data_IF_060299937755
#
_entry.id   IF_060299937755
#
_cell.length_a   1.000
_cell.length_b   1.000
_cell.length_c   1.000
_cell.angle_alpha   90.00
_cell.angle_beta   90.00
_cell.angle_gamma   90.00
#
_symmetry.space_group_name_H-M   'P 1'
#
loop_
_entity.id
_entity.type
_entity.pdbx_description
1 polymer ?
#
# COMPACT_ATOMS: atom_id res chain seq x y z
N UNK A 1 16.67 -7.05 26.46
CA UNK A 1 15.85 -7.46 25.09
C UNK A 1 15.91 -7.48 23.93
N UNK A 2 15.59 -5.90 23.62
CA UNK A 2 15.77 -5.20 22.38
C UNK A 2 16.80 -4.42 22.02
N UNK A 3 17.84 -4.15 23.05
CA UNK A 3 19.14 -3.47 22.94
C UNK A 3 20.05 -4.77 22.80
N UNK A 4 19.75 -6.11 23.06
CA UNK A 4 20.66 -7.16 23.09
C UNK A 4 20.53 -7.55 21.51
N UNK A 5 19.17 -7.44 21.15
CA UNK A 5 19.10 -7.41 19.46
C UNK A 5 19.69 -6.80 18.65
N UNK A 6 19.73 -5.45 19.18
CA UNK A 6 20.17 -3.93 18.13
C UNK A 6 21.73 -4.34 18.38
N UNK A 7 22.34 -4.82 19.20
CA UNK A 7 23.72 -5.31 19.17
C UNK A 7 23.99 -6.53 18.42
N UNK A 8 23.11 -7.23 18.24
CA UNK A 8 23.57 -8.50 17.70
C UNK A 8 23.72 -8.79 16.18
N UNK A 9 22.69 -7.65 16.03
CA UNK A 9 22.01 -7.31 14.78
C UNK A 9 23.01 -6.08 13.91
N UNK A 10 24.11 -5.43 14.58
CA UNK A 10 25.33 -4.70 14.29
C UNK A 10 24.51 -3.31 14.03
N UNK A 11 23.13 -3.10 14.70
CA UNK A 11 22.71 -1.47 14.11
C UNK A 11 23.34 -0.51 14.45
N UNK A 12 23.33 0.52 13.23
CA UNK A 12 24.25 1.78 13.82
C UNK A 12 23.30 2.52 14.81
N UNK A 13 22.29 2.57 14.43
CA UNK A 13 21.28 3.86 15.03
C UNK A 13 20.18 2.52 15.85
N UNK A 14 19.76 3.00 17.18
CA UNK A 14 18.62 2.25 17.75
C UNK A 14 18.21 4.20 18.50
N UNK A 15 16.59 4.46 17.84
CA UNK A 15 16.00 4.71 18.76
C UNK A 15 14.31 4.52 19.29
N UNK A 16 14.80 4.88 20.38
CA UNK A 16 13.55 4.19 21.24
C UNK A 16 12.61 6.01 21.55
N UNK A 17 11.78 5.49 21.44
CA UNK A 17 10.39 6.81 21.78
C UNK A 17 9.36 6.12 22.62
N UNK A 18 8.55 7.05 23.61
CA UNK A 18 7.51 6.69 24.24
C UNK A 18 6.85 7.82 23.83
N UNK A 19 5.41 7.55 24.13
CA UNK A 19 3.85 8.03 23.84
C UNK A 19 3.21 8.43 24.91
N UNK A 20 2.10 8.68 24.62
CA UNK A 20 0.83 9.34 25.81
C UNK A 20 0.80 8.11 27.13
N UNK A 21 0.73 6.83 26.86
CA UNK A 21 0.88 6.19 28.46
C UNK A 21 2.43 6.38 29.38
N UNK A 22 3.71 6.55 28.66
CA UNK A 22 4.42 7.13 29.80
C UNK A 22 4.63 8.28 29.73
N UNK A 23 4.04 9.07 29.09
CA UNK A 23 3.84 10.78 29.36
C UNK A 23 3.26 11.55 30.13
N UNK A 24 1.41 10.76 30.06
CA UNK A 24 0.41 10.89 31.20
C UNK A 24 0.43 10.35 31.96
N UNK A 25 1.37 9.11 32.39
CA UNK A 25 1.31 8.36 33.86
C UNK A 25 2.28 9.36 34.46
N UNK A 26 1.45 9.12 36.33
CA UNK A 26 2.25 9.76 36.77
C UNK A 26 3.57 9.41 37.81
N UNK A 27 3.88 8.49 36.97
CA UNK A 27 5.58 7.75 37.33
C UNK A 27 6.45 7.28 36.18
N UNK A 28 5.57 8.10 35.02
CA UNK A 28 6.48 7.77 33.34
C UNK A 28 7.57 7.88 33.78
N UNK A 29 8.11 8.89 34.45
CA UNK A 29 9.48 9.45 34.56
C UNK A 29 10.65 8.54 35.23
N UNK A 30 9.95 7.55 35.99
CA UNK A 30 11.04 5.88 36.83
C UNK A 30 10.79 4.96 35.30
N UNK A 31 10.14 5.15 34.47
CA UNK A 31 10.36 4.11 33.15
C UNK A 31 11.59 4.58 32.50
N UNK A 32 11.52 6.30 32.11
CA UNK A 32 12.60 6.70 31.35
C UNK A 32 13.97 6.49 32.22
N UNK A 33 13.73 6.78 33.51
CA UNK A 33 15.36 6.65 34.54
C UNK A 33 15.64 5.25 34.55
N UNK A 34 14.82 3.76 35.34
CA UNK A 34 15.19 3.11 34.29
C UNK A 34 15.59 2.22 32.84
N UNK A 35 15.48 2.99 32.33
CA UNK A 35 15.71 2.74 30.43
C UNK A 35 17.33 3.31 30.97
N UNK A 36 17.63 4.49 31.03
CA UNK A 36 18.43 5.61 31.39
C UNK A 36 20.08 4.54 32.06
N UNK A 37 19.28 4.31 33.12
CA UNK A 37 20.57 3.16 33.72
C UNK A 37 20.78 1.76 32.90
N UNK A 38 19.82 1.35 32.49
CA UNK A 38 20.08 -0.06 31.19
C UNK A 38 21.47 0.83 29.60
N UNK A 39 21.63 1.93 29.68
CA UNK A 39 22.32 2.64 28.77
C UNK A 39 21.38 2.84 27.48
N UNK A 40 19.96 2.70 28.06
CA UNK A 40 18.82 3.09 26.71
C UNK A 40 18.54 4.76 26.85
N UNK A 41 18.38 5.59 25.73
CA UNK A 41 17.77 6.91 26.12
C UNK A 41 16.76 6.70 25.26
N UNK A 42 15.42 7.79 26.19
CA UNK A 42 13.95 7.13 25.90
C UNK A 42 13.65 8.50 25.46
N UNK A 43 13.02 8.99 24.29
CA UNK A 43 12.74 9.74 23.46
C UNK A 43 10.76 9.84 24.01
N UNK A 44 10.49 10.75 24.97
CA UNK A 44 9.08 10.91 25.27
C UNK A 44 8.73 12.24 24.35
N UNK A 45 7.81 11.36 23.38
CA UNK A 45 7.17 12.51 22.30
C UNK A 45 5.88 13.07 22.59
N UNK A 46 5.91 14.32 22.30
CA UNK A 46 4.24 15.42 22.70
C UNK A 46 3.41 14.61 21.85
N UNK A 47 2.02 15.56 22.06
CA UNK A 47 1.16 14.91 21.13
C UNK A 47 1.20 15.14 19.46
N UNK A 48 2.37 16.40 19.30
CA UNK A 48 2.19 17.06 18.46
C UNK A 48 3.09 16.11 17.62
N UNK A 49 4.18 15.84 17.76
CA UNK A 49 5.13 15.08 17.50
C UNK A 49 4.91 13.82 17.14
N UNK A 50 3.53 12.94 18.11
CA UNK A 50 3.42 11.84 17.82
C UNK A 50 2.35 11.69 16.94
N UNK A 51 1.19 12.97 15.92
CA UNK A 51 0.63 12.88 15.22
C UNK A 51 1.73 13.66 13.60
N UNK A 52 2.64 14.50 13.70
CA UNK A 52 3.82 14.26 12.85
C UNK A 52 4.54 12.72 12.69
N UNK A 53 4.50 12.51 13.62
CA UNK A 53 5.24 10.91 13.10
C UNK A 53 4.22 10.08 12.30
N UNK A 54 3.07 10.20 12.82
CA UNK A 54 1.52 9.18 12.23
C UNK A 54 1.64 9.71 10.80
N UNK A 55 1.78 11.31 10.82
CA UNK A 55 1.28 11.76 9.17
C UNK A 55 2.46 10.95 8.55
N UNK A 56 3.65 11.04 8.94
CA UNK A 56 4.42 10.86 7.88
C UNK A 56 4.55 9.42 7.63
N UNK A 57 3.93 8.56 8.62
CA UNK A 57 3.84 7.03 8.44
C UNK A 57 2.61 6.73 7.05
N UNK A 58 1.91 7.60 6.92
CA UNK A 58 1.02 7.71 5.84
C UNK A 58 1.30 8.65 4.49
N UNK A 59 2.23 8.94 4.58
CA UNK A 59 3.42 9.74 3.10
C UNK A 59 4.22 8.75 2.94
N UNK A 60 4.74 7.70 3.44
CA UNK A 60 5.49 7.15 3.41
C UNK A 60 5.20 5.45 2.55
N UNK A 61 3.76 5.44 2.27
CA UNK A 61 2.95 4.78 1.70
C UNK A 61 2.21 5.33 0.44
N UNK A 62 1.74 7.03 0.50
CA UNK A 62 1.24 7.51 0.00
C UNK A 62 1.84 9.11 -0.13
N UNK A 63 2.85 9.35 -0.60
CA UNK A 63 3.73 10.43 -0.91
C UNK A 63 2.55 12.00 -1.50
N UNK A 64 1.47 11.27 -2.31
CA UNK A 64 0.37 12.85 -2.84
C UNK A 64 -1.06 12.34 -1.70
N UNK A 65 -0.89 11.86 -0.63
CA UNK A 65 -1.91 12.07 0.16
C UNK A 65 -3.23 12.61 0.39
N UNK A 66 -4.04 13.32 0.14
CA UNK A 66 -4.85 14.56 0.26
C UNK A 66 -6.13 13.60 1.28
N UNK A 67 -6.07 14.04 2.79
CA UNK A 67 -7.34 13.39 3.31
C UNK A 67 -6.99 13.73 4.97
N UNK A 68 -7.65 12.97 5.65
CA UNK A 68 -6.99 12.66 7.22
C UNK A 68 -7.06 11.77 7.69
N UNK A 69 -5.91 11.64 8.86
CA UNK A 69 -5.29 10.59 9.24
C UNK A 69 -5.89 10.63 10.48
N UNK A 70 -6.47 9.56 10.95
CA UNK A 70 -6.21 9.23 12.39
C UNK A 70 -5.41 8.11 13.22
N UNK A 71 -4.73 8.19 14.26
CA UNK A 71 -3.72 7.41 14.86
C UNK A 71 -4.59 7.12 16.00
N UNK A 72 -5.14 5.85 16.30
CA UNK A 72 -5.56 5.56 17.20
C UNK A 72 -4.87 4.70 18.07
N UNK A 73 -4.08 5.41 19.59
CA UNK A 73 -3.57 4.50 20.36
C UNK A 73 -4.06 3.91 21.18
N UNK A 74 -3.68 4.07 22.43
CA UNK A 74 -4.54 3.05 23.99
C UNK A 74 -5.03 4.51 24.63
N UNK A 75 -4.22 5.78 24.32
CA UNK A 75 -4.17 6.76 25.49
C UNK A 75 -4.97 8.09 24.96
N UNK A 76 -4.68 8.13 23.38
CA UNK A 76 -5.02 9.36 22.34
C UNK A 76 -5.53 9.00 21.19
N UNK A 77 -5.91 9.92 20.53
CA UNK A 77 -5.81 9.78 19.42
C UNK A 77 -5.80 11.31 18.58
N UNK A 78 -4.72 10.88 17.56
CA UNK A 78 -4.01 11.80 16.73
C UNK A 78 -4.87 12.21 15.58
N UNK A 79 -5.04 13.11 15.28
CA UNK A 79 -6.03 13.98 14.05
C UNK A 79 -5.16 14.49 13.66
N UNK A 80 -5.57 14.62 12.24
CA UNK A 80 -3.71 15.61 11.28
C UNK A 80 -4.63 15.51 9.53
N UNK A 81 -4.81 16.92 9.26
CA UNK A 81 -4.97 17.06 7.97
C UNK A 81 -4.02 16.87 7.00
N UNK A 82 -4.06 16.04 6.15
CA UNK A 82 -2.96 15.96 5.12
C UNK A 82 -3.46 16.41 3.75
N UNK A 83 -2.78 17.85 3.13
CA UNK A 83 -3.29 18.20 1.78
C UNK A 83 -1.70 17.98 0.56
N UNK A 84 -2.20 17.31 -0.44
CA UNK A 84 -1.31 16.82 -1.27
C UNK A 84 0.26 16.59 -0.65
N UNK A 85 0.09 15.78 0.01
CA UNK A 85 1.52 15.17 0.24
C UNK A 85 2.48 16.08 1.51
N UNK A 86 1.56 17.08 1.82
CA UNK A 86 2.11 18.07 3.09
C UNK A 86 1.25 17.92 4.38
N UNK A 87 1.77 17.81 5.60
CA UNK A 87 1.14 17.62 6.52
C UNK A 87 0.67 19.33 6.90
N UNK A 88 -0.50 19.35 7.37
CA UNK A 88 -1.22 20.33 7.74
C UNK A 88 -1.57 20.21 8.99
N UNK A 89 -3.04 21.07 9.45
CA UNK A 89 -3.04 20.97 11.03
C UNK A 89 -3.24 19.59 10.98
N UNK A 90 -2.40 19.49 12.94
CA UNK A 90 -2.71 17.64 13.77
C UNK A 90 -2.61 18.73 15.11
N UNK A 91 -3.94 17.49 15.83
CA UNK A 91 -4.10 17.55 17.00
C UNK A 91 -3.76 16.23 18.10
N UNK A 92 -3.37 16.21 19.10
CA UNK A 92 -3.89 14.91 19.29
C UNK A 92 -5.40 14.82 21.01
N UNK A 93 -5.75 14.39 21.19
CA UNK A 93 -6.87 14.22 21.86
C UNK A 93 -6.86 12.76 22.88
N UNK A 94 -7.35 13.31 23.72
CA UNK A 94 -7.37 12.07 25.17
C UNK A 94 -8.26 10.81 24.86
N UNK A 95 -8.40 10.30 23.67
CA UNK A 95 -9.51 9.38 23.01
C UNK A 95 -8.68 8.17 22.95
N UNK A 96 -8.02 7.92 23.27
CA UNK A 96 -7.15 6.00 23.26
C UNK A 96 -8.49 5.23 23.55
N UNK A 97 -8.21 3.83 23.37
CA UNK A 97 -8.38 3.12 23.67
C UNK A 97 -8.99 2.45 24.48
N UNK A 98 -8.00 3.27 25.56
CA UNK A 98 -8.09 2.72 27.13
C UNK A 98 -9.01 3.76 28.17
N UNK A 99 -9.45 4.19 27.15
CA UNK A 99 -10.46 5.45 27.80
C UNK A 99 -12.27 5.32 27.02
N UNK A 100 -12.38 4.47 26.37
CA UNK A 100 -13.74 4.02 26.11
C UNK A 100 -14.87 4.51 26.56
N UNK A 101 -14.86 4.22 27.81
CA UNK A 101 -16.33 4.43 29.01
C UNK A 101 -16.70 6.09 28.29
N UNK A 102 -16.03 7.39 27.97
CA UNK A 102 -16.16 8.23 27.85
C UNK A 102 -17.28 7.82 26.62
N UNK A 103 -17.34 6.75 25.64
CA UNK A 103 -17.87 6.54 24.61
C UNK A 103 -19.56 5.90 24.85
N UNK A 104 -19.35 5.30 26.06
CA UNK A 104 -20.59 4.17 26.77
C UNK A 104 -21.74 5.10 26.43
N UNK A 105 -22.60 4.29 26.32
CA UNK A 105 -23.84 4.72 25.56
C UNK A 105 -24.05 5.91 24.58
N UNK A 106 -23.16 6.35 24.27
CA UNK A 106 -23.50 7.69 23.09
C UNK A 106 -23.99 6.93 22.00
N UNK A 107 -24.71 7.93 21.18
CA UNK A 107 -25.12 8.15 19.80
C UNK A 107 -24.14 8.71 18.95
N UNK A 108 -23.84 8.07 17.64
CA UNK A 108 -22.89 8.56 16.23
C UNK A 108 -22.69 9.89 16.29
N UNK A 109 -23.99 10.51 16.34
CA UNK A 109 -24.24 12.04 16.56
C UNK A 109 -23.78 12.63 17.77
N UNK A 110 -24.20 12.29 19.14
CA UNK A 110 -23.41 12.84 20.35
C UNK A 110 -22.02 12.85 20.07
N UNK A 111 -21.33 11.32 19.74
CA UNK A 111 -20.00 11.07 19.64
C UNK A 111 -19.34 12.07 18.24
N UNK A 112 -19.72 12.32 17.48
CA UNK A 112 -19.26 13.33 16.56
C UNK A 112 -19.72 15.13 17.15
N UNK A 113 -20.67 15.11 18.11
CA UNK A 113 -20.52 16.72 18.31
C UNK A 113 -19.36 17.11 19.92
N UNK A 114 -19.45 15.67 20.24
CA UNK A 114 -18.27 15.72 21.35
C UNK A 114 -16.63 15.57 20.88
N UNK A 115 -16.61 15.10 20.12
CA UNK A 115 -15.45 15.46 19.14
C UNK A 115 -14.36 16.82 18.25
N UNK A 116 -16.23 17.32 17.89
CA UNK A 116 -16.71 18.72 17.45
C UNK A 116 -16.09 19.87 18.50
N UNK A 117 -16.33 19.53 19.56
CA UNK A 117 -16.18 20.02 20.80
C UNK A 117 -14.73 19.85 21.63
N UNK A 118 -14.27 18.95 21.49
CA UNK A 118 -12.92 18.40 21.54
C UNK A 118 -11.65 19.27 20.52
N UNK A 119 -11.83 19.07 19.36
CA UNK A 119 -10.82 19.34 18.23
C UNK A 119 -10.93 21.12 18.30
N UNK A 120 -12.36 21.73 18.99
CA UNK A 120 -12.54 23.06 18.83
C UNK A 120 -11.56 23.37 20.33
N UNK A 121 -11.51 22.59 21.17
CA UNK A 121 -11.16 23.08 22.50
C UNK A 121 -9.47 23.16 22.29
N UNK A 122 -8.76 21.97 21.53
CA UNK A 122 -7.59 21.64 21.63
C UNK A 122 -6.54 22.45 20.65
N UNK A 123 -7.94 23.21 19.53
CA UNK A 123 -7.10 24.15 18.69
C UNK A 123 -7.41 25.60 19.15
N UNK A 124 -7.89 25.86 20.32
CA UNK A 124 -7.93 27.05 21.15
C UNK A 124 -8.53 28.15 20.19
N UNK A 125 -7.86 29.06 19.63
CA UNK A 125 -8.05 30.48 18.61
C UNK A 125 -7.81 30.09 17.18
N UNK A 126 -7.47 28.39 17.37
CA UNK A 126 -7.10 27.86 15.52
C UNK A 126 -8.26 27.36 15.10
N UNK A 127 -7.96 26.59 14.22
CA UNK A 127 -9.51 25.96 13.68
C UNK A 127 -8.64 24.61 12.79
N UNK A 128 -9.17 23.94 12.92
CA UNK A 128 -8.94 22.31 12.40
C UNK A 128 -9.92 22.24 11.16
N UNK A 129 -9.57 22.26 10.36
CA UNK A 129 -10.47 22.53 8.79
C UNK A 129 -10.87 20.68 8.71
N UNK A 130 -12.04 21.22 8.56
CA UNK A 130 -13.41 19.99 8.51
C UNK A 130 -13.94 20.13 6.47
N UNK A 131 -13.12 19.37 6.04
CA UNK A 131 -13.88 18.86 4.38
C UNK A 131 -14.65 17.98 4.41
N UNK A 132 -15.56 17.44 3.86
CA UNK A 132 -16.40 16.55 3.42
C UNK A 132 -15.64 15.85 2.46
N UNK A 133 -15.95 14.62 2.10
CA UNK A 133 -15.72 13.84 0.76
C UNK A 133 -14.32 13.18 0.33
N UNK A 134 -13.22 13.82 1.83
CA UNK A 134 -11.74 13.50 1.38
C UNK A 134 -11.65 11.83 2.36
N UNK A 135 -10.96 11.10 1.93
CA UNK A 135 -10.80 9.81 2.40
C UNK A 135 -9.66 10.01 3.79
N UNK A 136 -10.49 8.83 4.55
CA UNK A 136 -9.99 9.33 6.08
C UNK A 136 -9.04 7.64 6.24
N UNK A 137 -7.57 7.90 6.47
CA UNK A 137 -6.42 7.63 6.60
C UNK A 137 -6.87 6.33 8.49
N UNK A 138 -6.95 5.08 8.08
CA UNK A 138 -6.40 4.57 9.85
C UNK A 138 -5.94 4.22 10.47
N UNK A 139 -4.86 4.92 11.07
CA UNK A 139 -4.00 4.33 11.50
C UNK A 139 -4.27 3.23 13.23
N UNK A 140 -3.64 2.36 13.63
CA UNK A 140 -3.87 1.74 15.06
C UNK A 140 -4.61 0.70 14.88
N UNK A 141 -4.16 -0.07 15.92
CA UNK A 141 -4.32 -1.81 15.79
C UNK A 141 -5.75 -2.46 16.12
N UNK A 142 -6.39 -1.35 16.99
CA UNK A 142 -8.02 -1.69 16.55
C UNK A 142 -8.71 -1.09 14.92
N UNK A 143 -8.69 -0.31 14.71
CA UNK A 143 -8.86 -0.03 13.79
C UNK A 143 -8.07 -0.93 12.49
N UNK A 144 -7.27 -1.33 12.71
CA UNK A 144 -6.69 -2.42 11.83
C UNK A 144 -7.75 -3.85 12.09
N UNK A 145 -7.73 -4.39 12.90
CA UNK A 145 -9.39 -5.38 13.62
C UNK A 145 -10.61 -5.40 13.13
N UNK A 146 -10.94 -3.96 13.26
CA UNK A 146 -12.33 -3.33 12.50
C UNK A 146 -12.27 -3.68 11.09
N UNK A 147 -11.07 -3.63 10.29
CA UNK A 147 -10.61 -3.83 8.94
C UNK A 147 -10.73 -5.40 8.34
N UNK A 148 -10.03 -5.92 9.23
CA UNK A 148 -9.95 -7.39 9.43
C UNK A 148 -11.75 -8.11 9.34
N UNK A 149 -12.59 -7.30 9.93
CA UNK A 149 -13.62 -8.23 10.71
C UNK A 149 -14.57 -7.81 9.77
N UNK A 150 -14.31 -6.17 9.22
CA UNK A 150 -15.56 -6.01 7.47
C UNK A 150 -14.73 -6.53 6.27
N UNK A 151 -13.56 -7.32 6.04
CA UNK A 151 -13.32 -8.55 5.28
C UNK A 151 -13.67 -9.75 5.32
N UNK A 152 -13.84 -10.01 6.68
CA UNK A 152 -14.36 -11.35 6.84
C UNK A 152 -16.11 -11.30 6.45
N UNK A 153 -16.72 -10.13 6.65
CA UNK A 153 -18.31 -9.82 7.23
C UNK A 153 -18.25 -10.16 5.15
N UNK A 154 -17.64 -9.50 4.43
CA UNK A 154 -17.98 -9.43 3.14
C UNK A 154 -17.21 -10.31 2.42
N UNK A 155 -16.78 -11.47 2.87
CA UNK A 155 -16.31 -12.46 2.33
C UNK A 155 -14.82 -11.77 1.13
N UNK A 156 -14.18 -10.80 1.75
CA UNK A 156 -13.44 -10.08 0.91
C UNK A 156 -12.15 -11.01 0.41
N UNK A 157 -11.89 -10.84 -1.17
CA UNK A 157 -11.21 -12.25 -1.66
C UNK A 157 -9.60 -11.94 -0.93
N UNK A 158 -8.89 -10.81 -0.77
CA UNK A 158 -7.36 -10.67 -0.48
C UNK A 158 -7.70 -9.64 0.72
N UNK A 159 -6.29 -10.91 1.67
CA UNK A 159 -6.37 -10.62 3.41
C UNK A 159 -5.55 -9.28 3.70
N UNK A 160 -5.19 -8.56 2.80
CA UNK A 160 -3.83 -7.45 2.66
C UNK A 160 -4.97 -6.30 3.36
N UNK A 161 -4.43 -5.64 4.66
CA UNK A 161 -4.91 -4.62 5.25
C UNK A 161 -4.32 -3.34 5.02
N UNK A 162 -3.45 -3.25 3.87
CA UNK A 162 -2.31 -2.42 3.42
C UNK A 162 -3.27 -1.92 2.58
N UNK A 163 -3.74 -0.49 2.49
CA UNK A 163 -4.82 0.48 1.41
C UNK A 163 -5.56 -0.20 1.36
N UNK A 164 -6.60 -1.01 2.28
CA UNK A 164 -8.01 -1.84 2.09
C UNK A 164 -8.83 -0.60 2.73
N UNK A 165 -9.60 -0.86 1.82
CA UNK A 165 -10.82 0.55 1.48
C UNK A 165 -11.90 0.26 1.96
N UNK A 166 -12.72 0.56 3.17
CA UNK A 166 -14.07 0.32 3.80
C UNK A 166 -14.96 1.63 3.51
N UNK A 167 -16.31 1.69 3.50
CA UNK A 167 -17.32 2.57 3.40
C UNK A 167 -17.35 2.91 4.16
N UNK A 168 -17.85 4.87 4.20
CA UNK A 168 -17.74 5.46 5.56
C UNK A 168 -18.84 4.92 6.31
N UNK A 169 -19.94 4.50 6.15
CA UNK A 169 -21.07 3.51 6.78
C UNK A 169 -20.55 2.59 7.53
N UNK A 170 -19.44 1.93 7.12
CA UNK A 170 -18.99 0.02 7.86
C UNK A 170 -19.06 0.28 9.27
N UNK A 171 -18.51 1.43 10.21
CA UNK A 171 -18.93 1.19 11.39
C UNK A 171 -20.66 1.43 12.30
N UNK A 172 -21.15 2.03 11.26
CA UNK A 172 -22.47 1.64 11.55
C UNK A 172 -23.03 0.72 11.12
N UNK A 173 -22.67 -0.13 10.35
CA UNK A 173 -23.12 -1.43 9.66
C UNK A 173 -22.24 -2.67 10.73
N UNK A 174 -21.40 -2.35 10.96
CA UNK A 174 -20.74 -3.29 11.99
C UNK A 174 -21.00 -3.32 13.27
N UNK A 175 -21.99 -2.14 13.89
CA UNK A 175 -22.08 -1.93 15.76
C UNK A 175 -22.91 -3.13 15.78
N UNK A 176 -23.49 -4.08 15.39
CA UNK A 176 -24.37 -4.81 15.99
C UNK A 176 -23.22 -6.19 16.23
N UNK A 177 -22.16 -6.51 15.66
CA UNK A 177 -21.45 -7.54 15.53
C UNK A 177 -20.00 -7.37 15.94
N UNK A 178 -20.03 -6.09 16.87
CA UNK A 178 -18.53 -5.51 17.66
C UNK A 178 -19.22 -5.49 18.91
N UNK A 179 -20.30 -5.31 19.28
CA UNK A 179 -20.78 -5.19 20.60
C UNK A 179 -21.80 -6.70 20.96
N UNK A 180 -21.53 -7.66 20.17
CA UNK A 180 -21.71 -9.33 20.40
C UNK A 180 -20.14 -9.80 20.43
N UNK A 181 -19.86 -10.23 21.74
CA UNK A 181 -18.38 -10.79 22.44
C UNK A 181 -18.28 -11.79 21.67
N UNK A 182 -19.59 -12.75 21.95
CA UNK A 182 -19.91 -14.13 21.23
C UNK A 182 -19.34 -14.29 19.79
N UNK A 183 -19.87 -13.66 18.75
CA UNK A 183 -19.74 -13.20 17.73
C UNK A 183 -18.40 -13.18 17.37
N UNK A 184 -17.83 -12.24 17.58
CA UNK A 184 -16.37 -11.60 17.77
C UNK A 184 -15.53 -13.32 17.77
N UNK A 185 -15.47 -13.57 19.16
CA UNK A 185 -15.26 -14.99 19.41
C UNK A 185 -15.06 -16.02 18.42
N UNK A 186 -16.39 -16.19 17.95
CA UNK A 186 -16.94 -17.26 17.12
C UNK A 186 -15.97 -17.01 15.64
N UNK A 187 -15.90 -15.40 15.30
CA UNK A 187 -15.03 -15.30 14.01
C UNK A 187 -13.92 -15.59 13.67
N UNK A 188 -12.78 -16.01 14.88
CA UNK A 188 -11.77 -16.32 14.93
C UNK A 188 -10.49 -15.41 14.41
N UNK A 189 -11.29 -13.99 14.19
CA UNK A 189 -10.46 -13.23 12.87
C UNK A 189 -10.03 -12.20 14.22
N UNK A 190 -10.39 -12.19 15.65
CA UNK A 190 -9.79 -11.19 16.27
C UNK A 190 -9.56 -11.18 17.84
N UNK A 191 -8.29 -11.12 17.68
CA UNK A 191 -7.33 -11.53 19.06
C UNK A 191 -7.96 -10.95 20.10
N UNK A 192 -8.20 -11.89 21.21
CA UNK A 192 -9.02 -12.15 22.30
C UNK A 192 -8.62 -11.13 23.44
N UNK A 193 -7.77 -10.29 23.38
CA UNK A 193 -6.86 -9.05 23.99
C UNK A 193 -7.75 -8.29 23.49
N UNK A 194 -8.42 -7.78 21.66
CA UNK A 194 -8.67 -6.99 21.36
C UNK A 194 -10.08 -6.58 21.36
N UNK A 195 -11.09 -7.63 22.44
CA UNK A 195 -12.39 -8.10 21.77
C UNK A 195 -12.82 -6.45 22.60
N UNK A 196 -12.38 -6.17 23.97
CA UNK A 196 -13.06 -5.50 25.04
C UNK A 196 -12.79 -3.65 24.15
N UNK A 197 -11.97 -3.77 23.23
CA UNK A 197 -11.61 -2.81 22.77
C UNK A 197 -12.30 -2.67 21.32
N UNK A 198 -13.10 -3.15 20.96
CA UNK A 198 -13.53 -2.83 19.43
C UNK A 198 -15.20 -2.07 19.56
N UNK A 199 -15.62 -2.12 20.15
CA UNK A 199 -17.12 -1.14 21.01
C UNK A 199 -16.50 -0.16 20.79
N UNK A 200 -16.10 0.06 21.83
CA UNK A 200 -15.29 1.85 21.62
C UNK A 200 -14.61 2.11 20.42
N UNK A 201 -14.17 1.11 19.92
CA UNK A 201 -13.00 1.91 18.84
C UNK A 201 -13.95 2.10 17.38
N UNK A 202 -14.81 1.12 17.42
CA UNK A 202 -16.08 1.10 16.34
C UNK A 202 -17.27 2.76 16.62
N UNK A 203 -17.31 2.84 17.55
CA UNK A 203 -18.22 4.19 17.83
C UNK A 203 -17.38 5.15 17.65
N UNK A 204 -16.05 5.62 18.01
CA UNK A 204 -15.37 6.02 17.93
C UNK A 204 -15.36 6.67 16.35
N UNK A 205 -15.01 5.66 15.13
CA UNK A 205 -15.36 5.71 13.59
C UNK A 205 -15.92 6.21 13.11
N UNK A 206 -17.47 5.73 14.01
CA UNK A 206 -18.42 5.92 13.62
C UNK A 206 -18.85 8.10 13.78
N UNK A 207 -18.24 7.97 14.74
CA UNK A 207 -18.42 9.31 15.02
C UNK A 207 -17.71 10.13 14.37
N UNK A 208 -16.45 9.68 13.98
CA UNK A 208 -15.41 10.80 12.73
C UNK A 208 -16.00 10.54 11.63
N UNK A 209 -16.65 9.33 11.50
CA UNK A 209 -17.66 9.41 9.91
C UNK A 209 -18.86 10.69 9.93
N UNK A 210 -19.24 10.71 10.96
CA UNK A 210 -20.28 11.49 10.80
C UNK A 210 -19.92 12.76 10.87
N UNK A 211 -18.95 13.22 11.58
CA UNK A 211 -18.38 14.40 11.46
C UNK A 211 -17.32 15.21 10.26
N UNK A 212 -16.67 14.09 9.84
CA UNK A 212 -15.98 14.63 8.69
C UNK A 212 -16.39 13.95 7.22
N UNK A 213 -17.61 12.88 7.26
CA UNK A 213 -18.09 12.41 5.58
C UNK A 213 -17.23 11.94 5.26
N UNK A 214 -16.34 11.36 4.90
CA UNK A 214 -15.60 10.72 4.31
C UNK A 214 -15.77 10.24 3.35
N UNK A 215 -15.42 10.30 1.94
CA UNK A 215 -15.56 9.40 0.58
C UNK A 215 -15.22 7.84 1.40
N UNK A 216 -14.23 7.57 1.76
CA UNK A 216 -13.86 6.16 2.09
C UNK A 216 -12.61 6.36 4.12
N UNK A 217 -13.02 5.07 3.92
CA UNK A 217 -11.50 4.86 5.37
C UNK A 217 -11.13 3.84 4.74
N UNK A 218 -9.73 4.45 5.00
CA UNK A 218 -8.29 3.35 4.30
C UNK A 218 -7.44 2.83 5.37
N UNK A 219 -7.14 1.63 5.70
CA UNK A 219 -6.47 1.43 6.49
C UNK A 219 -5.15 1.36 5.97
N UNK A 220 -4.47 2.07 7.02
CA UNK A 220 -2.90 1.76 7.03
C UNK A 220 -2.05 1.11 7.79
N UNK A 221 -1.21 0.30 7.62
CA UNK A 221 0.02 -0.37 8.45
C UNK A 221 0.94 0.21 9.10
N UNK A 222 1.20 1.40 8.21
CA UNK A 222 2.27 2.47 8.52
C UNK A 222 1.46 3.59 9.28
N UNK A 223 2.81 3.57 10.38
CA UNK A 223 2.39 5.09 11.30
C UNK A 223 3.29 5.22 11.87
N UNK A 224 3.26 5.66 12.86
CA UNK A 224 4.73 6.43 13.80
C UNK A 224 5.85 5.79 14.29
N UNK A 225 5.89 4.20 13.93
CA UNK A 225 7.52 3.85 13.40
C UNK A 225 8.25 3.87 12.30
N UNK A 226 6.88 4.09 11.20
CA UNK A 226 7.33 4.51 9.88
C UNK A 226 7.92 5.60 9.46
N UNK A 227 7.16 6.30 10.05
CA UNK A 227 7.13 7.89 10.05
C UNK A 227 8.09 8.09 10.59
N UNK A 228 8.39 7.96 12.04
CA UNK A 228 10.11 8.42 12.27
C UNK A 228 11.31 7.98 11.45
N UNK A 229 10.82 7.02 10.75
CA UNK A 229 12.17 6.39 9.71
C UNK A 229 11.81 7.47 8.31
N UNK A 230 10.61 7.80 7.75
CA UNK A 230 10.38 8.56 7.13
C UNK A 230 11.30 9.71 6.94
N UNK A 231 11.25 10.41 8.01
CA UNK A 231 11.56 11.66 8.52
C UNK A 231 13.49 11.88 8.23
N UNK A 232 13.63 10.73 8.51
CA UNK A 232 15.09 10.85 8.32
C UNK A 232 15.65 10.79 6.79
N UNK A 233 15.06 10.34 6.15
CA UNK A 233 15.34 10.29 4.84
C UNK A 233 15.23 11.67 3.76
N UNK A 234 16.26 11.82 2.92
CA UNK A 234 16.06 13.40 1.70
C UNK A 234 15.26 13.19 1.29
N UNK A 235 14.84 14.90 0.75
CA UNK A 235 13.63 15.51 0.00
C UNK A 235 13.75 14.50 -0.53
N UNK A 236 14.57 14.17 -1.87
CA UNK A 236 14.46 13.69 -2.97
C UNK A 236 14.16 11.93 -2.88
N UNK A 237 14.40 11.70 -1.84
CA UNK A 237 14.07 10.17 -0.93
C UNK A 237 12.33 10.31 -0.71
N UNK A 238 11.75 11.13 -0.01
CA UNK A 238 10.36 11.33 0.68
C UNK A 238 9.79 11.52 -0.32
N UNK A 239 10.41 12.00 -1.73
CA UNK A 239 9.44 12.08 -3.22
C UNK A 239 9.87 10.90 -3.92
N UNK A 240 9.87 10.07 -3.77
CA UNK A 240 10.60 8.85 -4.94
C UNK A 240 9.13 8.19 -4.64
N UNK A 241 8.65 6.97 -5.58
CA UNK A 241 7.58 6.73 -5.57
C UNK A 241 7.62 5.41 -4.84
N UNK A 242 7.15 4.67 -3.66
CA UNK A 242 7.25 3.77 -2.49
C UNK A 242 7.18 2.56 -3.75
N UNK A 243 6.41 2.31 -4.72
CA UNK A 243 5.95 1.00 -4.95
C UNK A 243 7.31 0.80 -6.07
N UNK A 244 7.79 1.89 -6.90
CA UNK A 244 8.74 1.60 -7.72
C UNK A 244 9.91 0.94 -6.95
N UNK A 245 10.19 2.12 -5.46
CA UNK A 245 11.21 1.44 -4.97
C UNK A 245 10.98 0.56 -4.65
N UNK A 246 10.35 -0.12 -4.00
CA UNK A 246 9.94 -1.66 -3.64
C UNK A 246 10.17 -2.65 -4.17
N UNK A 247 9.30 -2.45 -5.81
CA UNK A 247 9.42 -3.29 -6.73
C UNK A 247 11.48 -3.57 -7.32
N UNK A 248 11.39 -2.08 -7.48
CA UNK A 248 13.25 -2.23 -8.03
C UNK A 248 14.10 -3.16 -6.85
N UNK A 249 14.07 -2.46 -5.43
CA UNK A 249 14.65 -3.66 -4.72
C UNK A 249 14.36 -5.22 -4.64
N UNK A 250 13.15 -5.39 -4.38
CA UNK A 250 12.96 -6.81 -4.89
C UNK A 250 13.31 -7.56 -6.21
N UNK A 251 12.75 -7.17 -7.27
CA UNK A 251 13.40 -7.42 -8.61
C UNK A 251 14.87 -7.35 -8.95
N UNK A 252 15.58 -6.52 -8.37
CA UNK A 252 17.14 -6.86 -8.19
C UNK A 252 17.41 -7.47 -7.20
N UNK A 253 16.87 -8.08 -5.93
CA UNK A 253 17.13 -9.21 -4.82
C UNK A 253 16.80 -10.41 -5.31
N UNK A 254 16.06 -10.40 -6.20
CA UNK A 254 15.14 -11.90 -6.52
C UNK A 254 15.37 -12.39 -8.18
N UNK A 255 15.84 -11.16 -9.15
CA UNK A 255 16.25 -11.27 -10.26
C UNK A 255 17.31 -11.57 -10.76
N UNK A 256 17.20 -11.85 -11.93
CA UNK A 256 18.92 -12.79 -12.59
C UNK A 256 19.80 -11.18 -12.94
N UNK A 257 19.12 -10.09 -13.78
CA UNK A 257 19.81 -8.72 -14.13
C UNK A 257 18.91 -7.76 -13.36
N UNK A 258 20.07 -7.28 -13.04
CA UNK A 258 20.27 -5.88 -12.46
C UNK A 258 19.66 -4.71 -13.46
N UNK A 259 18.86 -4.00 -13.49
CA UNK A 259 18.25 -3.14 -14.43
C UNK A 259 17.51 -3.68 -15.60
N UNK A 260 17.31 -5.14 -15.73
CA UNK A 260 16.53 -5.40 -17.12
C UNK A 260 15.31 -4.46 -17.00
N UNK A 261 14.20 -4.43 -15.61
CA UNK A 261 12.97 -4.06 -15.36
C UNK A 261 12.79 -2.65 -15.96
N UNK A 262 14.12 -1.81 -15.91
CA UNK A 262 13.90 -0.30 -16.25
C UNK A 262 13.99 -0.14 -18.37
N UNK A 263 14.84 -1.64 -18.51
CA UNK A 263 15.31 -1.49 -19.62
C UNK A 263 13.83 -1.80 -20.67
N UNK A 264 13.38 -3.23 -19.88
CA UNK A 264 11.97 -3.17 -20.56
C UNK A 264 10.77 -2.11 -20.35
N UNK A 265 10.60 -1.34 -19.39
CA UNK A 265 9.84 -0.13 -19.23
C UNK A 265 10.12 0.72 -20.37
N UNK A 266 11.37 0.96 -20.61
CA UNK A 266 11.53 2.02 -21.50
C UNK A 266 11.37 1.27 -23.07
N UNK A 267 11.55 0.36 -23.05
CA UNK A 267 11.08 -0.45 -24.62
C UNK A 267 9.81 -0.70 -24.99
N UNK A 268 9.07 -0.45 -24.41
CA UNK A 268 8.21 -0.80 -23.98
C UNK A 268 7.04 0.54 -24.03
N UNK A 269 7.47 1.89 -23.72
CA UNK A 269 7.08 3.35 -23.21
C UNK A 269 6.34 3.75 -24.84
N UNK A 270 7.08 3.34 -26.09
CA UNK A 270 6.45 3.43 -27.20
C UNK A 270 4.61 3.35 -27.64
N UNK A 271 4.79 2.12 -27.56
CA UNK A 271 3.79 0.98 -27.89
C UNK A 271 2.19 1.76 -26.52
N UNK A 272 2.60 2.41 -25.54
CA UNK A 272 1.83 2.63 -24.54
C UNK A 272 1.99 3.96 -24.09
N UNK A 273 1.90 4.88 -24.78
CA UNK A 273 1.92 6.34 -25.22
C UNK A 273 0.75 6.60 -24.44
N UNK A 274 0.67 7.90 -23.66
CA UNK A 274 -1.13 8.41 -23.61
C UNK A 274 -1.54 7.31 -22.36
N UNK A 275 -0.84 6.46 -21.41
CA UNK A 275 -1.27 5.91 -20.03
C UNK A 275 -1.71 6.66 -19.27
N UNK A 276 -2.50 6.76 -18.15
CA UNK A 276 -2.57 7.19 -17.16
C UNK A 276 -1.24 7.13 -16.14
N UNK A 277 -1.28 8.38 -15.44
CA UNK A 277 0.38 8.06 -14.45
C UNK A 277 0.19 6.90 -13.57
N UNK A 278 -0.96 6.11 -13.07
CA UNK A 278 -1.06 5.08 -12.26
C UNK A 278 -0.86 3.85 -13.23
N UNK A 279 -1.45 3.63 -14.29
CA UNK A 279 -1.11 2.51 -15.16
C UNK A 279 -0.02 2.48 -15.43
N UNK A 280 0.80 3.90 -16.17
CA UNK A 280 2.49 3.64 -16.44
C UNK A 280 2.89 3.44 -14.96
N UNK A 281 2.97 3.70 -13.88
CA UNK A 281 3.76 3.02 -12.44
C UNK A 281 3.49 1.58 -12.55
N UNK A 282 1.89 1.19 -12.66
CA UNK A 282 1.74 -0.16 -12.36
C UNK A 282 2.56 -0.56 -13.43
N UNK A 283 2.61 -0.40 -14.33
CA UNK A 283 3.21 -1.45 -15.80
C UNK A 283 4.66 -1.34 -15.63
N UNK A 284 5.13 -0.20 -14.79
CA UNK A 284 6.57 -0.02 -14.48
C UNK A 284 7.30 -1.66 -13.51
N UNK A 285 5.98 -1.09 -12.56
CA UNK A 285 6.24 -2.22 -11.21
C UNK A 285 5.99 -3.56 -11.92
N UNK A 286 5.48 -3.93 -12.91
CA UNK A 286 5.01 -5.06 -13.72
C UNK A 286 6.78 -5.70 -14.14
N UNK A 287 7.48 -4.75 -14.94
CA UNK A 287 8.61 -4.87 -15.57
C UNK A 287 9.57 -5.17 -14.69
N UNK A 288 10.04 -4.47 -13.66
CA UNK A 288 10.49 -4.78 -12.41
C UNK A 288 10.21 -5.85 -11.32
N UNK A 289 9.42 -6.31 -11.79
CA UNK A 289 9.13 -7.71 -10.75
C UNK A 289 9.24 -8.78 -11.61
N UNK A 290 9.36 -8.72 -13.22
CA UNK A 290 8.62 -10.02 -14.51
C UNK A 290 9.74 -10.92 -14.22
N UNK A 291 11.29 -10.74 -13.87
CA UNK A 291 12.11 -11.89 -13.53
C UNK A 291 12.32 -12.27 -12.19
N UNK A 292 11.61 -12.09 -11.10
CA UNK A 292 11.46 -12.48 -9.42
C UNK A 292 11.18 -13.89 -9.47
N UNK A 293 10.55 -14.52 -10.22
CA UNK A 293 10.42 -15.77 -10.25
C UNK A 293 11.51 -16.96 -11.08
N UNK A 294 12.21 -16.75 -11.93
CA UNK A 294 12.95 -17.02 -12.67
C UNK A 294 14.13 -18.51 -12.00
N UNK A 295 13.98 -18.46 -11.00
CA UNK A 295 14.36 -19.79 -10.04
C UNK A 295 13.36 -20.70 -9.90
N UNK A 296 11.98 -20.51 -10.01
CA UNK A 296 10.71 -21.42 -9.88
C UNK A 296 10.58 -22.02 -10.61
N UNK A 297 10.30 -23.66 -10.66
CA UNK A 297 9.94 -23.97 -11.95
C UNK A 297 8.96 -23.71 -12.39
N UNK A 298 9.11 -24.38 -13.94
CA UNK A 298 8.42 -23.27 -15.14
C UNK A 298 6.75 -23.49 -14.97
N UNK A 299 6.23 -25.00 -14.24
CA UNK A 299 4.91 -24.85 -14.27
C UNK A 299 4.22 -24.34 -13.09
N UNK A 300 5.24 -23.36 -12.15
CA UNK A 300 4.32 -23.21 -10.89
C UNK A 300 5.43 -21.42 -11.19
N UNK A 301 5.61 -20.91 -11.95
CA UNK A 301 6.12 -19.49 -11.78
C UNK A 301 4.98 -18.65 -12.13
N UNK A 302 3.96 -18.98 -12.75
CA UNK A 302 2.51 -18.05 -12.82
C UNK A 302 2.13 -17.75 -11.34
N UNK A 303 2.16 -19.09 -11.01
CA UNK A 303 1.03 -18.91 -9.53
C UNK A 303 2.32 -18.06 -8.69
N UNK A 304 3.58 -18.41 -8.35
CA UNK A 304 4.26 -17.92 -7.43
C UNK A 304 4.42 -16.00 -7.93
N UNK A 305 4.42 -15.61 -9.25
CA UNK A 305 4.57 -14.52 -9.40
C UNK A 305 3.17 -13.61 -9.26
N UNK A 306 1.83 -14.81 -9.55
CA UNK A 306 0.65 -13.64 -8.79
C UNK A 306 0.75 -13.67 -6.96
N UNK A 307 1.10 -14.73 -6.43
CA UNK A 307 1.27 -14.78 -5.41
C UNK A 307 2.50 -13.68 -4.88
N UNK A 308 3.38 -13.50 -5.32
CA UNK A 308 4.32 -12.16 -5.17
C UNK A 308 3.52 -10.86 -5.35
N UNK A 309 2.62 -10.87 -6.38
CA UNK A 309 1.76 -9.35 -6.69
C UNK A 309 1.16 -9.38 -5.35
N UNK A 310 0.47 -10.12 -5.11
CA UNK A 310 -0.86 -10.22 -4.26
C UNK A 310 -0.58 -9.82 -2.64
N UNK A 311 0.40 -10.95 -2.31
CA UNK A 311 0.64 -10.36 -0.81
C UNK A 311 2.27 -10.10 -0.27
N UNK A 312 2.73 -9.77 -1.70
CA UNK A 312 4.13 -8.85 -1.22
C UNK A 312 3.89 -7.31 -0.48
N UNK A 313 4.75 -7.31 0.14
CA UNK A 313 4.63 -5.23 0.80
C UNK A 313 5.10 -4.04 0.39
N UNK A 314 3.84 -4.30 -0.97
CA UNK A 314 4.04 -2.50 -1.78
C UNK A 314 3.19 -1.65 -1.23
N UNK A 315 4.23 -0.84 -0.87
CA UNK A 315 3.22 0.75 -0.48
C UNK A 315 2.73 1.35 -1.57
N UNK A 316 1.87 1.61 -1.32
CA UNK A 316 1.31 2.68 -2.10
C UNK A 316 0.06 2.32 -2.94
N UNK A 317 -0.39 1.12 -3.00
CA UNK A 317 -0.94 0.36 -3.64
C UNK A 317 -2.62 -0.38 -3.29
N UNK A 318 -3.38 -0.70 -3.43
CA UNK A 318 -4.57 -1.16 -3.28
C UNK A 318 -4.87 -2.46 -3.81
N UNK A 319 -5.84 -3.20 -3.27
CA UNK A 319 -6.25 -4.52 -3.71
C UNK A 319 -6.40 -4.44 -5.52
N UNK A 320 -7.29 -3.26 -5.83
CA UNK A 320 -6.84 -3.32 -7.51
C UNK A 320 -5.54 -3.23 -8.13
N UNK A 321 -4.90 -2.48 -7.59
CA UNK A 321 -3.68 -2.02 -8.34
C UNK A 321 -2.63 -3.26 -8.23
N UNK A 322 -2.50 -4.16 -6.93
CA UNK A 322 -1.88 -5.18 -6.71
C UNK A 322 -2.87 -6.47 -7.78
N UNK A 323 -3.62 -6.70 -8.23
CA UNK A 323 -4.54 -7.29 -8.93
C UNK A 323 -3.97 -7.19 -10.33
N UNK A 324 -3.68 -5.74 -10.54
CA UNK A 324 -3.54 -5.52 -11.90
C UNK A 324 -1.65 -5.93 -12.33
N UNK A 325 -1.15 -5.56 -11.42
CA UNK A 325 0.07 -6.13 -11.51
C UNK A 325 0.45 -7.83 -11.49
N UNK A 326 -0.62 -8.22 -10.68
CA UNK A 326 -0.72 -9.93 -10.58
C UNK A 326 -1.35 -10.53 -12.14
N UNK A 327 -1.99 -9.86 -12.80
CA UNK A 327 -2.31 -10.01 -14.01
C UNK A 327 -1.30 -9.98 -15.10
N UNK A 328 -0.72 -8.75 -15.02
CA UNK A 328 0.31 -8.80 -16.06
C UNK A 328 1.71 -9.84 -15.57
N UNK A 329 2.15 -10.29 -14.48
CA UNK A 329 2.88 -11.08 -14.38
C UNK A 329 2.92 -12.29 -14.15
N UNK A 330 1.06 -12.96 -14.05
CA UNK A 330 0.70 -14.08 -14.86
C UNK A 330 0.70 -14.22 -16.08
N UNK A 331 0.78 -13.34 -16.95
CA UNK A 331 0.63 -13.63 -17.96
C UNK A 331 2.10 -13.55 -18.69
N UNK A 332 3.17 -12.99 -18.08
CA UNK A 332 4.26 -13.20 -18.28
C UNK A 332 4.84 -14.66 -18.38
N UNK A 333 4.11 -14.76 -17.17
CA UNK A 333 4.67 -16.71 -17.41
C UNK A 333 3.33 -17.58 -17.77
N UNK A 334 2.24 -17.36 -18.06
CA UNK A 334 0.99 -18.32 -18.37
C UNK A 334 0.77 -17.99 -19.66
N UNK A 335 1.12 -17.16 -20.76
CA UNK A 335 0.42 -16.39 -21.49
C UNK A 335 -0.88 -16.34 -21.59
N UNK A 336 -1.66 -16.92 -22.74
CA UNK A 336 -3.01 -16.84 -23.06
C UNK A 336 -4.21 -17.19 -22.25
N UNK A 337 -3.18 -18.06 -21.37
CA UNK A 337 -4.05 -18.81 -20.09
C UNK A 337 -5.16 -17.88 -19.41
N UNK A 338 -6.12 -18.01 -19.17
CA UNK A 338 -6.80 -17.46 -18.54
C UNK A 338 -6.63 -16.77 -17.24
N UNK A 339 -7.52 -15.54 -16.55
CA UNK A 339 -6.62 -15.27 -15.56
C UNK A 339 -7.33 -15.87 -14.12
N UNK A 340 -6.89 -16.05 -13.07
CA UNK A 340 -7.48 -16.46 -12.00
C UNK A 340 -8.52 -15.75 -11.77
N UNK A 341 -9.61 -16.59 -11.17
CA UNK A 341 -11.09 -15.82 -10.94
C UNK A 341 -11.37 -14.57 -10.22
N UNK A 342 -9.83 -14.84 -9.18
CA UNK A 342 -9.77 -13.83 -7.97
C UNK A 342 -9.52 -12.65 -8.24
N UNK A 343 -8.84 -12.70 -9.53
CA UNK A 343 -8.17 -10.68 -9.85
C UNK A 343 -9.69 -10.09 -10.36
N UNK A 344 -10.95 -10.76 -11.12
CA UNK A 344 -11.65 -10.00 -12.04
C UNK A 344 -12.54 -9.90 -10.61
N UNK A 345 -12.47 -10.37 -9.29
CA UNK A 345 -13.51 -9.81 -7.75
C UNK A 345 -12.86 -8.35 -7.42
N UNK A 346 -11.57 -8.33 -7.79
CA UNK A 346 -10.65 -7.46 -7.15
C UNK A 346 -10.56 -5.71 -8.84
N UNK A 347 -10.14 -6.11 -9.64
CA UNK A 347 -10.41 -4.82 -10.76
C UNK A 347 -11.32 -5.40 -11.80
N UNK A 348 -11.41 -4.14 -12.17
CA UNK A 348 -12.54 -3.99 -13.65
C UNK A 348 -11.64 -4.42 -14.69
N UNK A 349 -12.59 -5.03 -15.47
CA UNK A 349 -12.22 -5.86 -16.90
C UNK A 349 -11.08 -5.25 -17.65
N UNK A 350 -11.51 -3.70 -17.76
CA UNK A 350 -10.98 -2.93 -18.56
C UNK A 350 -9.29 -2.80 -17.77
N UNK A 351 -9.08 -2.54 -16.82
CA UNK A 351 -7.64 -2.49 -15.53
C UNK A 351 -7.00 -4.09 -16.52
N UNK A 352 -7.67 -4.96 -16.22
CA UNK A 352 -7.01 -6.44 -16.19
C UNK A 352 -6.66 -6.79 -17.86
N UNK A 353 -7.81 -6.26 -18.64
CA UNK A 353 -7.38 -6.22 -20.19
C UNK A 353 -5.83 -5.52 -20.64
N UNK A 354 -5.76 -4.47 -20.05
CA UNK A 354 -4.39 -3.37 -20.06
C UNK A 354 -3.51 -4.22 -19.25
N UNK A 355 -3.28 -4.80 -18.22
CA UNK A 355 -2.28 -5.72 -17.51
C UNK A 355 -1.87 -6.89 -18.42
N UNK A 356 -3.01 -7.47 -18.89
CA UNK A 356 -2.84 -8.80 -20.07
C UNK A 356 -1.70 -8.24 -21.11
N UNK A 357 -2.39 -7.20 -21.72
CA UNK A 357 -1.43 -6.74 -22.88
C UNK A 357 0.01 -6.02 -22.51
N UNK A 358 0.63 -5.52 -21.06
CA UNK A 358 1.69 -5.37 -20.83
C UNK A 358 2.04 -6.38 -20.54
N UNK A 359 1.30 -7.51 -19.92
CA UNK A 359 2.49 -9.24 -19.47
C UNK A 359 2.80 -9.73 -20.75
N UNK A 360 1.97 -9.61 -22.36
CA UNK A 360 2.15 -10.10 -23.20
C UNK A 360 3.32 -9.48 -24.04
N UNK A 361 3.96 -7.86 -23.86
CA UNK A 361 4.52 -7.61 -24.17
C UNK A 361 6.17 -7.59 -23.51
N UNK A 362 5.86 -7.69 -22.24
CA UNK A 362 6.92 -8.16 -21.59
C UNK A 362 7.69 -9.79 -21.71
N UNK A 363 6.75 -10.47 -22.24
CA UNK A 363 6.80 -11.74 -22.26
C UNK A 363 7.61 -11.81 -23.76
N UNK A 364 6.96 -10.98 -25.33
CA UNK A 364 7.65 -10.59 -26.23
C UNK A 364 8.88 -10.36 -25.68
N UNK A 365 9.14 -9.51 -24.98
CA UNK A 365 10.52 -8.58 -24.49
C UNK A 365 11.47 -9.78 -23.85
N UNK A 366 10.88 -10.37 -23.35
CA UNK A 366 11.65 -11.79 -22.52
C UNK A 366 12.38 -12.78 -23.41
N UNK A 367 11.46 -12.85 -24.55
CA UNK A 367 11.85 -13.98 -25.60
C UNK A 367 12.75 -13.51 -26.24
N UNK A 368 12.60 -12.32 -26.86
CA UNK A 368 13.65 -11.69 -27.64
C UNK A 368 15.01 -11.09 -26.86
N UNK A 369 15.27 -11.23 -25.83
CA UNK A 369 16.44 -10.80 -25.14
C UNK A 369 17.02 -11.28 -24.20
N UNK A 370 16.00 -12.36 -23.38
CA UNK A 370 16.69 -13.64 -22.58
C UNK A 370 16.97 -12.91 -20.97
N UNK A 371 16.65 -11.83 -20.93
CA UNK A 371 16.87 -10.61 -19.53
C UNK A 371 18.26 -10.01 -19.57
N UNK A 372 18.88 -10.10 -20.92
CA UNK A 372 20.02 -9.47 -20.85
C UNK A 372 20.03 -7.98 -21.17
N UNK A 373 19.27 -7.29 -21.69
CA UNK A 373 19.11 -6.24 -22.26
C UNK A 373 19.48 -5.73 -23.21
N UNK A 374 20.38 -6.57 -23.78
CA UNK A 374 21.62 -6.50 -25.44
C UNK A 374 20.53 -6.47 -26.40
N UNK A 375 20.05 -7.55 -26.56
CA UNK A 375 19.02 -7.40 -27.54
C UNK A 375 17.78 -5.97 -27.79
N UNK A 376 17.38 -5.47 -26.03
CA UNK A 376 16.43 -4.21 -26.46
C UNK A 376 16.87 -3.49 -26.58
N UNK A 377 18.02 -3.20 -26.52
CA UNK A 377 18.77 -1.69 -27.53
C UNK A 377 19.08 -1.58 -28.49
N UNK A 378 19.01 -3.22 -29.19
CA UNK A 378 18.91 -3.58 -30.92
C UNK A 378 17.71 -3.40 -31.29
N UNK A 379 16.88 -3.30 -30.50
CA UNK A 379 15.81 -3.33 -30.72
C UNK A 379 14.86 -1.80 -30.50
N UNK A 380 13.49 -2.11 -31.41
CA UNK A 380 12.08 -0.84 -30.97
C UNK A 380 10.84 -1.84 -31.40
N UNK A 381 9.87 -1.32 -30.85
CA UNK A 381 8.20 -1.62 -30.74
C UNK A 381 7.79 -0.34 -31.31
N UNK A 382 6.78 -0.51 -32.44
CA UNK A 382 5.85 0.55 -32.59
C UNK A 382 5.10 0.15 -33.28
N UNK A 383 3.59 1.03 -33.44
CA UNK A 383 2.56 0.98 -34.31
C UNK A 383 2.70 1.89 -35.09
N UNK A 384 1.91 1.34 -36.79
CA UNK A 384 1.77 2.44 -37.67
C UNK A 384 0.25 1.87 -38.38
N UNK A 385 -0.75 2.72 -38.61
CA UNK A 385 -2.15 2.12 -38.95
C UNK A 385 -2.86 0.79 -38.02
N UNK A 386 -2.79 -0.36 -38.87
CA UNK A 386 -2.81 -1.31 -38.98
C UNK A 386 -2.17 -2.72 -38.24
N UNK A 387 -0.92 -2.20 -38.55
CA UNK A 387 0.27 -3.01 -38.26
C UNK A 387 1.07 -2.53 -37.03
N UNK A 388 1.14 -3.48 -36.14
CA UNK A 388 2.88 -3.94 -35.07
C UNK A 388 4.23 -4.05 -35.66
N UNK A 389 4.95 -3.24 -35.59
CA UNK A 389 6.33 -3.56 -36.08
C UNK A 389 7.53 -3.65 -35.08
N UNK A 390 8.29 -5.04 -35.09
CA UNK A 390 9.42 -5.00 -34.21
C UNK A 390 10.23 -4.72 -34.99
N UNK A 391 11.06 -3.77 -35.01
CA UNK A 391 12.69 -3.40 -35.92
C UNK A 391 13.62 -4.16 -34.76
N UNK A 392 14.63 -4.85 -35.66
CA UNK A 392 15.73 -5.03 -35.45
C UNK A 392 16.87 -5.02 -35.98
N UNK A 393 18.25 -4.50 -35.28
CA UNK A 393 19.16 -3.86 -35.48
C UNK A 393 20.27 -4.88 -35.17
N UNK A 394 21.50 -4.22 -36.00
CA UNK A 394 22.87 -4.54 -35.19
C UNK A 394 22.48 -6.41 -34.80
N UNK A 395 23.04 -6.74 -33.58
CA UNK A 395 23.29 -8.19 -33.07
C UNK A 395 21.50 -8.98 -33.01
N UNK A 396 20.73 -8.49 -32.77
CA UNK A 396 19.54 -8.47 -32.62
C UNK A 396 18.33 -9.07 -34.07
N UNK A 397 18.88 -8.51 -35.16
CA UNK A 397 18.69 -9.36 -36.44
C UNK A 397 18.72 -10.90 -36.02
N UNK A 398 19.58 -11.20 -35.79
CA UNK A 398 20.03 -12.68 -35.47
C UNK A 398 18.85 -13.57 -34.79
N UNK A 399 18.19 -12.81 -33.82
CA UNK A 399 17.36 -13.41 -32.82
C UNK A 399 15.93 -13.51 -33.42
N UNK A 400 15.63 -13.09 -34.54
CA UNK A 400 14.63 -13.79 -35.21
C UNK A 400 14.26 -14.80 -35.31
N UNK A 401 12.84 -15.43 -34.68
CA UNK A 401 12.10 -16.39 -34.70
C UNK A 401 11.15 -16.95 -34.89
N UNK A 402 10.34 -17.43 -35.16
CA UNK A 402 9.00 -18.51 -35.19
C UNK A 402 8.12 -17.94 -33.81
N UNK A 403 8.93 -18.18 -32.93
CA UNK A 403 8.93 -18.21 -31.47
C UNK A 403 8.56 -16.40 -30.97
N UNK A 404 9.70 -15.39 -31.58
CA UNK A 404 9.04 -13.96 -31.36
C UNK A 404 8.22 -13.69 -32.15
N UNK A 405 7.99 -13.94 -33.09
CA UNK A 405 6.80 -13.97 -34.53
C UNK A 405 5.59 -14.13 -33.73
N UNK A 406 5.32 -15.31 -33.50
CA UNK A 406 3.84 -15.36 -32.85
C UNK A 406 3.71 -14.87 -31.29
N UNK A 407 4.97 -14.03 -30.80
CA UNK A 407 4.63 -13.49 -29.42
C UNK A 407 4.19 -11.90 -30.06
N UNK A 408 4.89 -11.13 -30.75
CA UNK A 408 4.31 -10.05 -31.68
C UNK A 408 3.00 -10.33 -32.09
N UNK A 409 2.50 -11.30 -33.01
CA UNK A 409 1.29 -11.02 -33.23
C UNK A 409 0.25 -11.55 -31.80
N UNK A 410 0.82 -12.15 -30.66
CA UNK A 410 0.09 -12.27 -29.94
C UNK A 410 -0.45 -10.96 -29.16
N UNK A 411 0.53 -9.92 -28.76
CA UNK A 411 0.69 -8.60 -28.24
C UNK A 411 -0.55 -7.77 -29.77
N UNK A 412 -0.04 -8.05 -31.08
CA UNK A 412 -0.67 -7.22 -32.04
C UNK A 412 -2.10 -7.15 -31.95
N UNK A 413 -2.69 -8.33 -31.89
CA UNK A 413 -3.82 -9.23 -31.35
C UNK A 413 -4.59 -8.22 -30.68
N UNK A 414 -3.86 -8.28 -29.15
CA UNK A 414 -4.17 -7.57 -27.80
C UNK A 414 -4.76 -6.14 -27.89
N UNK A 415 -3.59 -5.53 -28.60
CA UNK A 415 -3.79 -4.47 -29.08
C UNK A 415 -4.41 -3.50 -30.38
N UNK A 416 -4.99 -4.42 -30.73
CA UNK A 416 -5.97 -4.32 -31.85
C UNK A 416 -5.35 -3.82 -33.28
N UNK A 417 -4.37 -4.47 -33.29
CA UNK A 417 -3.47 -4.71 -34.96
C UNK A 417 -4.09 -5.71 -35.51
N UNK A 418 -3.74 -5.53 -36.84
CA UNK A 418 -4.51 -6.54 -37.82
C UNK A 418 -3.44 -7.17 -38.35
N UNK A 419 -2.18 -6.78 -38.56
CA UNK A 419 -1.20 -7.23 -38.76
C UNK A 419 0.13 -7.14 -37.83
N UNK A 420 1.07 -8.12 -37.74
CA UNK A 420 2.53 -7.71 -36.62
C UNK A 420 3.32 -8.90 -37.16
N UNK A 421 4.55 -7.51 -37.98
CA UNK A 421 6.03 -8.16 -38.87
C UNK A 421 7.10 -7.69 -37.82
N UNK A 422 7.95 -8.48 -38.71
CA UNK A 422 9.88 -7.96 -37.98
C UNK A 422 10.07 -7.91 -38.99
N UNK A 423 10.95 -6.04 -38.71
CA UNK A 423 11.83 -6.16 -39.34
C UNK A 423 12.93 -5.72 -39.39
N UNK A 424 13.64 -6.11 -39.93
CA UNK A 424 15.46 -6.17 -39.57
C UNK A 424 15.99 -5.63 -40.87
#
# INVERSE_FOLDING_TARGET
RFETLAKAMKVDTMRVVATAATREAKNGHELVEKAAALGIHVDVLDGDAEATAAGFGILSDNPYANGYVGDLGGGSLELIRISDGKLGTRISLPLGTLRHDILQGKTTKQISQMLRNDIAKAMGKGNFPIKTGLPFYMIGGSWRTLARLHMHQTAYPLTILSNYEMPADAPEMMMAMVNDKDALTRSNVVATGRISALPGANALLAGISGLLKPSTLVTSIYGLREGLLFEQLTPAEQQADPLIAAAQFEGERLGRFPFHGDALAQWMAPVFAGQSPNDARLCRAACLLSDSVWNVNPEYRADHALDLALDGSWPGVNASDRAVIAAALWTVHAGKRTLPEMLTALATPGALAQAVIWGLAIRLAHRLDGGTGGALADSRIDGDGATLRLHLSGSAVRLQSNSVQRRLQALGEALGYTQAEIVG
#
